data_IF_071684671147
#
_entry.id   IF_071684671147
#
_cell.length_a   1.000
_cell.length_b   1.000
_cell.length_c   1.000
_cell.angle_alpha   90.00
_cell.angle_beta   90.00
_cell.angle_gamma   90.00
#
_symmetry.space_group_name_H-M   'P 1'
#
loop_
_entity.id
_entity.type
_entity.pdbx_description
1 polymer ?
#
# COMPACT_ATOMS: atom_id res chain seq x y z
N UNK A 1 -11.35 12.67 19.89
CA UNK A 1 -10.43 12.32 18.57
C UNK A 1 -9.98 12.83 17.36
N UNK A 2 -9.46 12.17 16.82
CA UNK A 2 -8.82 12.54 15.51
C UNK A 2 -9.31 11.47 13.99
N UNK A 3 -9.95 11.95 12.92
CA UNK A 3 -10.15 10.60 12.08
C UNK A 3 -8.79 10.79 11.13
N UNK A 4 -8.48 8.89 11.13
CA UNK A 4 -6.68 9.12 10.26
C UNK A 4 -7.24 8.53 9.10
N UNK A 5 -6.34 8.90 7.96
CA UNK A 5 -6.69 7.89 6.27
C UNK A 5 -5.55 7.64 6.15
N UNK A 6 -5.41 6.30 5.58
CA UNK A 6 -4.02 5.89 4.88
C UNK A 6 -4.16 6.03 3.35
N UNK A 7 -3.71 7.22 3.13
CA UNK A 7 -3.14 7.51 2.12
C UNK A 7 -2.54 6.27 1.25
N UNK A 8 -2.84 5.85 -0.32
CA UNK A 8 -1.96 5.23 -1.24
C UNK A 8 -1.29 3.81 -0.10
N UNK A 9 -2.36 3.51 0.08
CA UNK A 9 -2.62 1.67 1.02
C UNK A 9 -2.14 0.69 0.24
N UNK A 10 -1.79 0.80 -1.14
CA UNK A 10 -1.15 -0.16 -2.26
C UNK A 10 0.21 0.80 -2.63
N UNK A 11 0.99 1.15 -2.37
CA UNK A 11 1.95 2.29 -2.61
C UNK A 11 3.35 0.70 -2.33
N UNK A 12 4.03 0.54 -3.31
CA UNK A 12 5.24 0.03 -2.93
C UNK A 12 5.99 0.97 -2.68
N UNK A 13 6.95 1.43 -3.98
CA UNK A 13 8.10 2.87 -3.56
C UNK A 13 7.91 3.22 -4.54
N UNK A 14 8.83 4.19 -4.48
CA UNK A 14 9.00 5.51 -5.52
C UNK A 14 9.70 4.62 -7.28
N UNK A 15 9.29 5.21 -8.41
CA UNK A 15 10.13 5.21 -9.40
C UNK A 15 11.35 5.57 -9.14
N UNK A 16 12.37 5.20 -10.10
CA UNK A 16 13.87 5.14 -9.92
C UNK A 16 14.09 6.50 -11.18
N UNK A 17 14.76 7.15 -11.18
CA UNK A 17 15.45 8.42 -12.01
C UNK A 17 15.53 7.68 -13.21
N UNK A 18 15.44 7.89 -14.43
CA UNK A 18 15.03 7.81 -15.40
C UNK A 18 14.23 6.22 -15.72
N UNK A 19 13.51 6.09 -15.46
CA UNK A 19 12.81 4.88 -15.22
C UNK A 19 11.17 5.18 -15.95
N UNK A 20 10.76 4.40 -16.83
CA UNK A 20 9.46 4.95 -17.58
C UNK A 20 8.15 4.68 -16.78
N UNK A 21 7.32 5.86 -16.17
CA UNK A 21 6.15 5.74 -15.12
C UNK A 21 5.03 5.18 -16.35
N UNK A 22 4.95 3.55 -16.01
CA UNK A 22 3.84 2.83 -16.12
C UNK A 22 2.45 3.28 -15.94
N UNK A 23 2.17 3.61 -15.35
CA UNK A 23 0.40 4.28 -14.83
C UNK A 23 0.59 5.64 -15.00
N UNK A 24 0.13 6.20 -15.91
CA UNK A 24 -0.31 7.69 -15.67
C UNK A 24 -0.90 8.64 -14.59
N UNK A 25 -1.60 7.51 -13.89
CA UNK A 25 -2.36 8.96 -12.29
C UNK A 25 -1.17 8.20 -10.78
N UNK A 26 -0.31 7.46 -11.32
CA UNK A 26 0.49 6.82 -9.91
C UNK A 26 1.95 7.13 -10.45
N UNK A 27 2.54 8.18 -9.25
CA UNK A 27 3.75 8.65 -9.49
C UNK A 27 4.79 8.20 -8.04
N UNK A 28 4.63 6.56 -8.39
CA UNK A 28 5.15 5.84 -7.44
C UNK A 28 4.96 4.24 -7.99
N UNK A 29 5.61 3.09 -7.83
CA UNK A 29 5.57 1.67 -7.95
C UNK A 29 4.03 1.37 -7.32
N UNK A 30 2.84 1.06 -7.66
CA UNK A 30 1.66 0.09 -7.23
C UNK A 30 2.20 -0.57 -6.90
N UNK A 31 1.74 -1.38 -5.90
CA UNK A 31 1.80 -3.15 -5.59
C UNK A 31 0.87 -3.47 -6.87
N UNK A 32 1.34 -4.81 -7.47
CA UNK A 32 0.78 -5.21 -8.59
C UNK A 32 0.74 -6.79 -8.17
N UNK A 33 1.24 -6.96 -7.18
CA UNK A 33 1.59 -8.31 -7.04
C UNK A 33 0.16 -8.85 -5.92
N UNK A 34 -0.85 -9.28 -6.55
CA UNK A 34 -1.96 -9.89 -5.50
C UNK A 34 -2.06 -10.15 -4.52
N UNK A 35 -0.65 -11.25 -4.25
CA UNK A 35 -0.42 -11.63 -2.68
C UNK A 35 0.06 -10.55 -1.92
N UNK A 36 1.31 -9.87 -2.35
CA UNK A 36 2.02 -8.82 -1.95
C UNK A 36 0.74 -7.56 -1.38
N UNK A 37 -0.55 -7.12 -2.41
CA UNK A 37 -1.41 -6.41 -2.39
C UNK A 37 -2.71 -6.56 -1.21
N UNK A 38 -3.02 -7.94 -0.94
CA UNK A 38 -3.44 -8.76 -0.09
C UNK A 38 -3.18 -8.35 1.63
N UNK A 39 -1.85 -8.73 1.60
CA UNK A 39 -1.09 -8.53 2.44
C UNK A 39 -1.42 -6.81 3.34
N UNK A 40 -1.14 -6.08 2.33
CA UNK A 40 -0.23 -4.68 3.00
C UNK A 40 -1.82 -4.10 2.63
N UNK A 41 -2.87 -4.25 1.77
CA UNK A 41 -4.09 -3.62 2.31
C UNK A 41 -5.13 -4.16 3.91
N UNK A 42 -5.00 -5.30 4.06
CA UNK A 42 -5.13 -5.81 5.10
C UNK A 42 -4.38 -5.38 6.73
N UNK A 43 -3.13 -5.22 6.00
CA UNK A 43 -2.69 -4.77 7.21
C UNK A 43 -2.99 -3.00 7.57
N UNK A 44 -3.20 -2.91 6.10
CA UNK A 44 -3.57 -1.18 6.18
C UNK A 44 -4.83 -0.88 7.31
N UNK A 45 -5.86 -1.67 7.13
CA UNK A 45 -7.35 -1.91 7.04
C UNK A 45 -7.28 -2.23 8.91
N UNK A 46 -6.47 -3.10 9.03
CA UNK A 46 -6.04 -3.25 10.99
C UNK A 46 -5.52 -2.33 11.53
N UNK A 47 -5.05 -1.49 10.97
CA UNK A 47 -4.81 0.29 11.58
C UNK A 47 -5.79 0.58 12.18
N UNK A 48 -5.77 1.63 13.22
CA UNK A 48 -6.90 2.25 13.75
C UNK A 48 -7.27 3.46 12.74
N UNK A 49 -7.30 3.72 11.74
CA UNK A 49 -7.72 4.44 10.60
C UNK A 49 -9.05 4.41 10.52
N UNK A 50 -9.82 5.59 9.38
CA UNK A 50 -10.92 5.96 9.30
C UNK A 50 -10.98 4.72 7.78
N UNK A 51 -10.45 5.40 7.27
CA UNK A 51 -10.22 4.76 6.04
C UNK A 51 -8.65 4.59 4.72
N UNK A 52 -8.96 3.56 3.84
CA UNK A 52 -7.43 3.64 2.97
C UNK A 52 -7.91 4.06 1.93
N UNK A 53 -6.99 5.06 1.27
CA UNK A 53 -7.40 5.21 -0.22
C UNK A 53 -6.06 4.03 -1.59
N UNK A 54 -6.65 3.56 -2.09
CA UNK A 54 -5.54 3.11 -3.09
C UNK A 54 -5.22 4.29 -4.06
N UNK A 55 -3.90 3.30 -4.90
CA UNK A 55 -3.86 4.14 -6.34
C UNK A 55 -4.42 4.79 -6.79
N UNK A 56 -4.56 6.05 -7.63
CA UNK A 56 -5.26 6.65 -8.35
C UNK A 56 -5.64 6.19 -9.86
N UNK A 57 -5.24 5.22 -10.13
CA UNK A 57 -5.81 4.06 -11.68
C UNK A 57 -6.40 3.10 -11.05
N UNK A 58 -7.65 2.95 -12.37
CA UNK A 58 -9.01 2.18 -11.52
C UNK A 58 -8.79 0.99 -11.27
N UNK A 59 -7.74 0.16 -11.52
CA UNK A 59 -7.60 -1.38 -11.92
C UNK A 59 -7.38 -1.60 -10.31
N UNK A 60 -6.98 -1.06 -9.25
CA UNK A 60 -6.27 -0.66 -8.03
C UNK A 60 -7.05 -0.58 -7.34
N UNK A 61 -8.32 0.50 -7.86
CA UNK A 61 -9.73 0.26 -6.97
C UNK A 61 -10.46 -0.59 -6.84
N UNK A 62 -10.56 -1.47 -7.86
CA UNK A 62 -10.93 -2.99 -7.97
C UNK A 62 -10.19 -3.86 -7.73
N UNK A 63 -9.08 -4.40 -7.53
CA UNK A 63 -8.31 -4.99 -6.94
C UNK A 63 -8.81 -4.49 -5.32
N UNK A 64 -8.40 -3.20 -4.53
CA UNK A 64 -8.70 -3.23 -2.84
C UNK A 64 -9.85 -3.51 -2.70
N UNK A 65 -11.00 -3.15 -3.53
CA UNK A 65 -12.69 -3.88 -3.22
C UNK A 65 -12.73 -5.13 -3.04
N UNK A 66 -12.16 -6.04 -3.98
CA UNK A 66 -11.65 -7.40 -3.73
C UNK A 66 -11.17 -8.16 -2.43
N UNK A 67 -9.81 -7.62 -2.34
CA UNK A 67 -9.24 -7.68 -1.13
C UNK A 67 -10.12 -7.38 -0.04
N UNK A 68 -10.78 -5.85 0.10
CA UNK A 68 -11.43 -5.45 1.06
C UNK A 68 -12.71 -6.46 1.41
N UNK A 69 -13.28 -6.80 0.32
CA UNK A 69 -14.76 -7.95 0.42
C UNK A 69 -14.44 -9.20 1.29
N UNK A 70 -12.75 -9.43 1.09
CA UNK A 70 -12.66 -10.96 2.02
C UNK A 70 -11.48 -10.52 3.12
N UNK A 71 -11.40 -9.39 4.06
CA UNK A 71 -11.07 -8.95 5.05
C UNK A 71 -10.98 -9.88 6.05
N UNK A 72 -9.91 -10.49 6.46
CA UNK A 72 -9.10 -10.52 7.91
C UNK A 72 -8.13 -9.99 8.32
N UNK A 73 -8.10 -9.58 9.69
CA UNK A 73 -6.70 -9.12 10.30
C UNK A 73 -5.65 -10.10 9.88
N UNK A 74 -4.69 -9.12 9.77
CA UNK A 74 -3.28 -9.79 9.15
C UNK A 74 -2.66 -10.36 10.78
N UNK A 75 -2.09 -11.49 10.59
CA UNK A 75 -1.37 -12.28 11.80
C UNK A 75 -0.06 -11.74 11.82
N UNK A 76 0.71 -12.34 13.14
CA UNK A 76 2.02 -11.29 13.27
C UNK A 76 3.14 -11.79 12.38
N UNK A 77 2.71 -13.33 11.62
CA UNK A 77 3.43 -13.61 10.46
C UNK A 77 3.47 -12.61 9.71
N UNK A 78 1.96 -12.45 9.31
CA UNK A 78 1.50 -11.97 8.16
C UNK A 78 2.77 -10.53 7.89
N UNK A 79 2.46 -10.19 9.38
CA UNK A 79 2.86 -8.34 9.33
C UNK A 79 4.76 -8.93 9.47
N UNK A 80 5.46 -10.01 9.70
CA UNK A 80 7.01 -10.13 9.67
C UNK A 80 7.52 -10.65 8.15
N UNK A 81 6.35 -10.58 7.32
CA UNK A 81 6.65 -11.30 5.72
C UNK A 81 6.54 -10.32 5.59
N UNK A 82 5.31 -9.04 5.47
CA UNK A 82 4.90 -7.63 5.14
C UNK A 82 6.46 -7.13 5.24
N UNK A 83 6.77 -6.71 6.42
CA UNK A 83 7.33 -5.79 6.93
C UNK A 83 9.15 -6.33 5.85
N UNK A 84 9.33 -8.22 5.47
CA UNK A 84 10.56 -8.40 4.65
C UNK A 84 10.07 -7.80 3.63
N UNK A 85 8.92 -8.34 2.64
CA UNK A 85 8.52 -7.80 1.40
C UNK A 85 8.91 -6.34 1.21
N UNK A 86 8.69 -5.47 2.06
CA UNK A 86 8.97 -4.14 2.21
C UNK A 86 10.56 -3.39 2.19
N UNK A 87 11.62 -4.58 2.59
CA UNK A 87 13.12 -4.12 2.50
C UNK A 87 13.23 -3.59 1.27
N UNK A 88 12.96 -3.91 0.31
CA UNK A 88 13.44 -3.92 -1.30
C UNK A 88 12.56 -2.85 -1.39
N UNK A 89 11.88 -1.95 -0.83
CA UNK A 89 11.33 -0.52 -1.10
C UNK A 89 12.07 0.59 -1.35
N UNK A 90 11.79 1.81 -2.07
CA UNK A 90 12.23 3.35 -1.95
C UNK A 90 10.94 3.53 -0.94
N UNK A 91 11.12 3.90 0.39
CA UNK A 91 10.45 4.93 1.00
C UNK A 91 9.96 6.18 0.07
N UNK A 92 8.90 7.10 -0.36
CA UNK A 92 7.92 7.96 -0.93
C UNK A 92 8.66 8.48 -0.04
N UNK A 93 8.18 9.05 1.16
CA UNK A 93 8.02 9.83 2.23
C UNK A 93 9.41 9.71 3.20
N UNK A 94 10.41 10.19 3.42
CA UNK A 94 11.13 10.28 4.35
C UNK A 94 11.20 11.27 5.91
N UNK A 95 10.82 10.45 7.28
CA UNK A 95 11.21 11.68 8.20
C UNK A 95 11.43 12.53 8.11
N UNK A 96 11.63 14.16 8.14
CA UNK A 96 12.02 15.01 8.30
C UNK A 96 12.77 14.76 9.90
N UNK A 97 13.94 15.05 10.06
CA UNK A 97 14.72 15.23 11.41
C UNK A 97 14.08 16.40 12.18
N UNK A 98 13.55 16.38 13.04
CA UNK A 98 12.95 17.73 13.39
C UNK A 98 14.11 18.78 13.96
#
# INVERSE_FOLDING_TARGET
GAARLALKALAYGKIAQGEEKKYAKCWYHPIEDRELADLALRFTLSQPITAAIPPGDAKFFDMALDIAAEFRPVSDDEIALLRQRSEAAEPLFRLHAA
#
